data_IF_829182246143
#
_entry.id   IF_829182246143
#
_cell.length_a   1.000
_cell.length_b   1.000
_cell.length_c   1.000
_cell.angle_alpha   90.00
_cell.angle_beta   90.00
_cell.angle_gamma   90.00
#
_symmetry.space_group_name_H-M   'P 1'
#
loop_
_entity.id
_entity.type
_entity.pdbx_description
1 polymer ?
#
# COMPACT_ATOMS: atom_id res chain seq x y z
N UNK A 1 12.52 -17.58 3.94
CA UNK A 1 12.05 -16.51 4.26
C UNK A 1 11.05 -16.22 4.90
N UNK A 2 11.21 -16.29 6.58
CA UNK A 2 10.48 -16.40 7.74
C UNK A 2 10.18 -14.90 8.14
N UNK A 3 8.99 -14.09 8.62
CA UNK A 3 9.01 -12.68 8.95
C UNK A 3 8.88 -11.55 8.25
N UNK A 4 8.82 -12.25 6.84
CA UNK A 4 8.38 -10.99 5.80
C UNK A 4 6.85 -10.83 6.01
N UNK A 5 6.36 -9.42 5.80
CA UNK A 5 5.14 -8.78 5.62
C UNK A 5 4.59 -9.84 4.02
N UNK A 6 3.21 -10.56 4.14
CA UNK A 6 2.93 -11.12 2.99
C UNK A 6 1.50 -10.08 2.35
N UNK A 7 0.79 -10.25 3.64
CA UNK A 7 -0.20 -9.53 3.37
C UNK A 7 -1.04 -8.79 4.38
N UNK A 8 -1.43 -7.70 4.42
CA UNK A 8 -2.09 -7.25 5.49
C UNK A 8 -3.17 -5.77 4.91
N UNK A 9 -4.19 -5.52 5.42
CA UNK A 9 -5.26 -4.12 4.91
C UNK A 9 -5.36 -3.31 5.98
N UNK A 10 -5.56 -2.33 4.84
CA UNK A 10 -5.42 -0.83 5.94
C UNK A 10 -6.36 0.33 5.37
N UNK A 11 -7.82 0.05 6.27
CA UNK A 11 -8.61 0.48 6.15
C UNK A 11 -8.59 2.41 5.14
N UNK A 12 -9.06 2.95 4.98
CA UNK A 12 -9.40 3.92 4.44
C UNK A 12 -10.25 4.97 3.99
N UNK A 13 -10.80 5.96 4.30
CA UNK A 13 -12.29 6.82 3.93
C UNK A 13 -11.80 7.43 2.55
N UNK A 14 -10.60 7.74 2.46
CA UNK A 14 -10.04 8.52 1.27
C UNK A 14 -8.50 7.81 0.67
N UNK A 15 -8.85 7.00 -0.78
CA UNK A 15 -7.46 5.82 -0.75
C UNK A 15 -6.22 6.88 -1.48
N UNK A 16 -6.68 8.17 -1.84
CA UNK A 16 -5.70 9.33 -2.39
C UNK A 16 -5.24 9.36 -1.53
N UNK A 17 -5.79 10.33 -0.64
CA UNK A 17 -5.03 10.80 1.23
C UNK A 17 -4.05 9.38 1.29
N UNK A 18 -4.35 8.22 1.42
CA UNK A 18 -4.03 7.43 2.17
C UNK A 18 -2.39 7.12 1.24
N UNK A 19 -2.73 6.59 0.06
CA UNK A 19 -1.46 6.30 -0.67
C UNK A 19 -0.42 7.57 -0.96
N UNK A 20 -1.29 8.63 -1.11
CA UNK A 20 -0.09 9.70 -0.99
C UNK A 20 0.77 9.51 0.57
N UNK A 21 0.16 9.40 1.71
CA UNK A 21 0.58 9.92 2.67
C UNK A 21 1.63 8.56 3.32
N UNK A 22 1.27 6.98 2.68
CA UNK A 22 2.18 6.24 2.73
C UNK A 22 3.24 6.23 1.91
N UNK A 23 2.74 6.50 0.36
CA UNK A 23 4.45 6.76 -0.19
C UNK A 23 5.52 7.69 0.02
N UNK A 24 4.51 8.53 0.50
CA UNK A 24 5.89 10.18 1.06
C UNK A 24 6.42 9.57 2.32
N UNK A 25 5.79 9.27 3.49
CA UNK A 25 6.29 9.10 4.90
C UNK A 25 7.14 8.20 4.83
N UNK A 26 6.99 6.41 4.41
CA UNK A 26 7.54 5.59 4.38
C UNK A 26 8.37 5.09 3.15
N UNK A 27 8.24 5.95 1.84
CA UNK A 27 8.68 5.51 0.65
C UNK A 27 8.29 4.68 0.04
N UNK A 28 7.04 3.74 0.49
CA UNK A 28 6.56 3.38 0.10
C UNK A 28 6.51 3.01 -1.60
N UNK A 29 6.22 1.93 -2.69
CA UNK A 29 5.79 2.26 -4.30
C UNK A 29 4.12 1.45 -3.71
N UNK A 30 3.42 2.09 -4.60
CA UNK A 30 2.01 2.17 -4.85
C UNK A 30 1.69 2.14 -5.98
N UNK A 31 1.33 0.93 -6.03
CA UNK A 31 0.68 0.44 -7.41
C UNK A 31 -1.21 0.56 -7.30
N UNK A 32 -1.99 1.48 -7.44
CA UNK A 32 -3.19 1.20 -7.44
C UNK A 32 -3.82 0.30 -8.79
N UNK A 33 -4.90 -0.66 -8.37
CA UNK A 33 -5.54 -1.62 -9.18
C UNK A 33 -6.90 -1.20 -9.19
N UNK A 34 -7.30 -0.37 -9.91
CA UNK A 34 -8.71 0.26 -10.40
C UNK A 34 -10.08 -0.58 -10.35
N UNK A 35 -9.68 -1.70 -11.67
CA UNK A 35 -10.07 -2.50 -11.88
C UNK A 35 -10.95 -3.67 -10.97
N UNK A 36 -9.58 -3.67 -10.16
CA UNK A 36 -10.03 -4.93 -8.75
C UNK A 36 -10.29 -4.19 -7.20
N UNK A 37 -10.30 -3.26 -6.77
CA UNK A 37 -10.78 -1.95 -6.01
C UNK A 37 -9.62 -2.38 -5.02
N UNK A 38 -8.35 -3.08 -5.68
CA UNK A 38 -7.43 -2.77 -4.53
C UNK A 38 -6.22 -1.80 -5.05
N UNK A 39 -5.03 -1.84 -3.79
CA UNK A 39 -3.79 -1.02 -3.87
C UNK A 39 -2.60 -2.10 -3.54
N UNK A 40 -2.03 -2.07 -4.51
CA UNK A 40 -0.76 -3.02 -4.20
C UNK A 40 0.78 -2.43 -3.56
N UNK A 41 1.38 -2.60 -2.07
CA UNK A 41 2.11 -1.92 -1.91
C UNK A 41 3.46 -2.70 -1.46
N UNK A 42 4.77 -2.03 -1.93
CA UNK A 42 5.50 -2.98 -1.76
C UNK A 42 6.17 -2.21 -0.91
N UNK A 43 6.92 -2.48 0.37
CA UNK A 43 7.27 -1.68 1.43
C UNK A 43 8.39 -2.12 1.91
N UNK A 44 9.53 -2.96 0.94
CA UNK A 44 10.89 -2.89 1.40
C UNK A 44 11.64 -3.67 0.30
N UNK A 45 12.46 -3.95 0.36
CA UNK A 45 12.94 -4.94 -1.57
C UNK A 45 13.17 -6.61 -1.20
#
# INVERSE_FOLDING_TARGET
>A
MTGKVVHFEIPFDDGDRARKFYGETFGWQVTPMPEMGYTMVMTGP
#
